data_IF_158343986191
#
_entry.id   IF_158343986191
#
_cell.length_a   1.000
_cell.length_b   1.000
_cell.length_c   1.000
_cell.angle_alpha   90.00
_cell.angle_beta   90.00
_cell.angle_gamma   90.00
#
_symmetry.space_group_name_H-M   'P 1'
#
loop_
_entity.id
_entity.type
_entity.pdbx_description
1 polymer ?
#
# COMPACT_ATOMS: atom_id res chain seq x y z
N UNK A 1 18.53 -15.21 -0.99
CA UNK A 1 16.28 -15.66 -0.47
C UNK A 1 16.11 -15.34 -2.66
N UNK A 2 15.46 -15.83 -2.88
CA UNK A 2 15.04 -15.35 -4.69
C UNK A 2 13.94 -14.24 -4.19
N UNK A 3 14.71 -13.38 -4.45
CA UNK A 3 14.38 -11.38 -4.17
C UNK A 3 12.36 -11.58 -5.79
N UNK A 4 12.54 -12.51 -6.43
CA UNK A 4 11.48 -12.81 -7.23
C UNK A 4 10.16 -12.75 -6.28
N UNK A 5 10.33 -14.09 -5.58
CA UNK A 5 8.90 -14.62 -4.88
C UNK A 5 9.08 -13.23 -3.29
N UNK A 6 9.42 -12.37 -2.69
CA UNK A 6 8.90 -11.80 -2.00
C UNK A 6 8.43 -10.10 -2.45
N UNK A 7 9.10 -10.09 -4.05
CA UNK A 7 8.25 -9.40 -4.96
C UNK A 7 7.02 -9.45 -5.11
N UNK A 8 6.74 -10.58 -5.44
CA UNK A 8 5.33 -11.08 -5.75
C UNK A 8 4.32 -10.63 -4.80
N UNK A 9 4.92 -11.53 -3.58
CA UNK A 9 4.04 -11.39 -2.48
C UNK A 9 3.60 -9.65 -1.81
N UNK A 10 4.91 -8.98 -2.28
CA UNK A 10 4.57 -7.27 -1.80
C UNK A 10 3.56 -6.55 -3.00
N UNK A 11 3.69 -7.19 -3.86
CA UNK A 11 2.81 -6.95 -4.82
C UNK A 11 1.43 -6.72 -4.52
N UNK A 12 1.44 -8.53 -4.65
CA UNK A 12 -0.17 -9.05 -3.68
C UNK A 12 -0.97 -8.36 -2.21
N UNK A 13 0.34 -8.44 -1.69
CA UNK A 13 -0.26 -7.46 -0.27
C UNK A 13 -0.73 -6.11 -0.46
N UNK A 14 0.37 -5.43 -1.13
CA UNK A 14 0.02 -3.23 -1.82
C UNK A 14 -1.46 -4.17 -2.19
N UNK A 15 -1.67 -4.77 -2.89
CA UNK A 15 -3.50 -4.44 -4.24
C UNK A 15 -4.48 -5.01 -2.94
N UNK A 16 -4.09 -6.33 -2.64
CA UNK A 16 -5.21 -6.77 -1.67
C UNK A 16 -5.52 -5.60 -0.57
N UNK A 17 -4.55 -4.69 0.55
CA UNK A 17 -4.54 -3.83 1.03
C UNK A 17 -4.82 -2.89 0.43
N UNK A 18 -5.00 -2.17 -0.74
CA UNK A 18 -5.43 -0.88 -1.83
C UNK A 18 -7.22 -1.33 -1.72
N UNK A 19 -7.42 -2.30 -2.29
CA UNK A 19 -8.99 -2.80 -2.39
C UNK A 19 -9.47 -3.01 -1.40
N UNK A 20 -8.83 -3.65 0.03
CA UNK A 20 -9.85 -3.68 1.26
C UNK A 20 -9.94 -2.16 2.06
N UNK A 21 -9.06 -1.34 1.50
CA UNK A 21 -9.26 0.32 2.24
C UNK A 21 -10.35 0.46 1.10
N UNK A 22 -10.29 0.51 0.06
CA UNK A 22 -11.35 0.79 -0.63
C UNK A 22 -12.50 0.53 -0.74
N UNK A 23 -12.66 -0.54 -0.39
CA UNK A 23 -14.24 -0.85 0.21
C UNK A 23 -14.59 -0.18 1.76
N UNK A 24 -13.41 -0.18 2.55
CA UNK A 24 -13.80 0.49 3.95
C UNK A 24 -14.27 1.50 3.43
N UNK A 25 -13.72 2.77 2.82
CA UNK A 25 -13.99 3.76 2.41
C UNK A 25 -15.71 3.67 1.85
N UNK A 26 -15.69 3.36 0.80
CA UNK A 26 -17.16 2.74 0.08
C UNK A 26 -17.87 2.79 1.17
N UNK A 27 -17.72 1.51 2.46
CA UNK A 27 -18.58 1.19 3.54
C UNK A 27 -19.22 2.54 4.46
N UNK A 28 -18.14 3.08 4.42
CA UNK A 28 -18.23 4.14 5.23
C UNK A 28 -19.18 5.45 4.16
N UNK A 29 -18.99 5.18 3.35
CA UNK A 29 -19.77 6.68 2.19
C UNK A 29 -18.73 7.69 2.09
N UNK A 30 -17.45 7.36 2.09
CA UNK A 30 -16.67 8.57 1.73
C UNK A 30 -16.90 8.97 0.14
N UNK A 31 -16.55 10.25 -0.22
CA UNK A 31 -16.37 10.18 -1.58
C UNK A 31 -15.24 9.56 -2.02
N UNK A 32 -15.02 9.87 -3.57
CA UNK A 32 -14.11 9.74 -4.67
C UNK A 32 -12.84 9.93 -4.04
N UNK A 33 -12.38 10.71 -3.46
CA UNK A 33 -11.21 11.26 -2.87
C UNK A 33 -10.90 10.79 -1.76
N UNK A 34 -11.87 10.14 -0.94
CA UNK A 34 -11.88 10.08 0.92
C UNK A 34 -11.30 8.48 0.29
N UNK A 35 -11.65 7.72 -0.99
CA UNK A 35 -11.75 6.24 -0.94
C UNK A 35 -10.29 6.60 -1.70
N UNK A 36 -9.51 7.33 -2.52
CA UNK A 36 -8.29 7.18 -2.91
C UNK A 36 -7.24 7.52 -1.94
N UNK A 37 -7.37 8.35 -0.64
CA UNK A 37 -6.91 8.41 0.47
C UNK A 37 -6.44 7.38 1.58
N UNK A 38 -8.30 6.81 1.12
CA UNK A 38 -8.19 5.69 2.41
C UNK A 38 -7.44 4.17 2.41
N UNK A 39 -7.30 3.51 0.36
CA UNK A 39 -6.73 2.85 -0.13
C UNK A 39 -5.33 3.29 0.19
N UNK A 40 -4.70 4.26 -0.46
CA UNK A 40 -3.52 4.80 -0.49
C UNK A 40 -2.63 4.21 1.08
N UNK A 41 -3.09 5.04 2.30
CA UNK A 41 -2.94 4.71 3.35
C UNK A 41 -2.70 3.24 3.99
N UNK A 42 -3.77 2.37 3.64
CA UNK A 42 -4.23 1.08 4.11
C UNK A 42 -2.79 0.42 3.36
N UNK A 43 -2.55 0.59 1.98
CA UNK A 43 -1.70 -0.58 0.98
C UNK A 43 -0.32 0.29 1.93
N UNK A 44 0.51 1.39 2.35
CA UNK A 44 1.51 1.80 2.23
C UNK A 44 1.70 1.48 4.22
N UNK A 45 0.58 1.89 4.97
CA UNK A 45 0.81 1.83 5.89
C UNK A 45 1.68 0.65 6.66
N UNK A 46 1.58 -0.76 6.44
CA UNK A 46 1.93 -1.72 7.11
C UNK A 46 3.51 -1.77 6.81
N UNK A 47 4.19 -1.29 5.25
CA UNK A 47 5.30 -1.33 4.70
C UNK A 47 6.03 0.01 5.41
N UNK A 48 4.88 1.22 5.47
CA UNK A 48 5.57 2.26 6.26
C UNK A 48 6.13 1.67 7.96
N UNK A 49 5.13 0.82 8.66
CA UNK A 49 5.57 1.27 9.89
C UNK A 49 6.72 0.13 10.45
N UNK A 50 6.63 -1.17 9.16
CA UNK A 50 7.83 -2.42 8.94
C UNK A 50 9.05 -1.14 8.95
N UNK A 51 9.19 -0.54 8.24
CA UNK A 51 10.35 0.65 7.85
C UNK A 51 10.99 1.35 8.78
N UNK A 52 10.21 2.39 9.00
CA UNK A 52 10.12 2.84 10.80
C UNK A 52 10.85 2.12 11.96
N UNK A 53 9.80 0.68 12.24
CA UNK A 53 10.59 -0.22 13.20
C UNK A 53 11.59 -0.96 13.09
N UNK A 54 12.28 -0.96 11.79
CA UNK A 54 13.71 -1.72 11.55
C UNK A 54 14.46 -0.63 10.92
N UNK A 55 14.37 0.92 11.43
CA UNK A 55 15.02 1.51 11.01
C UNK A 55 15.53 1.97 9.29
N UNK A 56 14.21 1.72 8.61
CA UNK A 56 15.03 1.59 6.81
C UNK A 56 14.37 3.06 6.03
N UNK A 57 14.95 3.88 6.41
CA UNK A 57 14.43 5.20 6.19
C UNK A 57 15.56 5.85 4.64
N UNK A 58 14.99 6.29 3.66
CA UNK A 58 13.14 6.88 3.36
C UNK A 58 12.60 5.55 3.50
N UNK A 59 11.18 5.57 3.49
CA UNK A 59 10.36 4.69 3.62
C UNK A 59 10.19 4.02 1.92
N UNK A 60 10.18 3.05 1.79
CA UNK A 60 10.05 2.20 0.62
C UNK A 60 9.47 2.50 -0.82
N UNK A 61 7.86 3.08 -0.10
CA UNK A 61 7.10 3.30 -1.19
C UNK A 61 7.40 4.71 -1.86
N UNK A 62 8.33 5.88 -1.27
CA UNK A 62 9.07 6.89 -1.76
C UNK A 62 9.83 6.83 -2.45
N UNK A 63 10.63 5.78 -2.36
CA UNK A 63 11.88 5.41 -3.58
C UNK A 63 11.17 4.62 -4.67
N UNK A 64 10.23 4.02 -4.55
CA UNK A 64 9.94 2.93 -5.73
C UNK A 64 8.64 3.62 -6.51
N UNK A 65 8.26 3.92 -7.68
CA UNK A 65 7.09 4.27 -8.48
C UNK A 65 6.18 3.30 -8.38
N UNK A 66 6.59 1.85 -8.40
CA UNK A 66 5.32 0.92 -8.73
C UNK A 66 4.74 0.51 -7.64
N UNK A 67 5.02 1.17 -6.20
CA UNK A 67 3.64 0.89 -4.87
C UNK A 67 2.96 2.31 -5.34
N UNK A 68 2.31 3.22 -5.59
CA UNK A 68 1.44 4.04 -6.03
C UNK A 68 0.87 3.93 -7.52
N UNK A 69 1.51 3.00 -8.34
CA UNK A 69 1.17 2.39 -9.47
C UNK A 69 -0.36 1.21 -9.00
N UNK A 70 0.47 0.43 -8.06
CA UNK A 70 -0.41 -0.77 -7.92
C UNK A 70 -1.28 -0.46 -7.22
N UNK A 71 -1.27 0.70 -6.44
CA UNK A 71 -3.02 1.24 -5.58
C UNK A 71 -3.76 1.71 -6.65
N UNK A 72 -3.56 2.44 -7.74
CA UNK A 72 -4.45 2.84 -8.27
C UNK A 72 -4.31 2.29 -9.66
N UNK A 73 -3.85 0.92 -10.01
CA UNK A 73 -4.55 0.57 -10.91
C UNK A 73 -5.83 -0.07 -10.86
#
# INVERSE_FOLDING_TARGET
>A
MPTHFLYIIDILGTFAFAVAGAFSAMEKRLDPFGVLVLAFVTAIGGGTLRDILIGNLPVSWLGNPTTPIIIFA
#
